data_IF_181449861337
#
_entry.id   IF_181449861337
#
_cell.length_a   1.000
_cell.length_b   1.000
_cell.length_c   1.000
_cell.angle_alpha   90.00
_cell.angle_beta   90.00
_cell.angle_gamma   90.00
#
_symmetry.space_group_name_H-M   'P 1'
#
loop_
_entity.id
_entity.type
_entity.pdbx_description
1 polymer ?
#
# COMPACT_ATOMS: atom_id res chain seq x y z
N UNK A 1 20.21 61.34 7.28
CA UNK A 1 19.35 60.48 7.11
C UNK A 1 18.86 59.83 8.12
N UNK A 2 17.51 59.64 8.09
CA UNK A 2 16.68 59.23 9.09
C UNK A 2 16.80 57.88 9.58
N UNK A 3 16.82 58.24 10.95
CA UNK A 3 17.47 56.66 12.09
C UNK A 3 16.28 55.30 11.22
N UNK A 4 15.18 55.29 10.66
CA UNK A 4 14.06 55.00 10.36
C UNK A 4 14.60 53.95 8.72
N UNK A 5 15.56 54.23 8.16
CA UNK A 5 16.07 53.75 6.81
C UNK A 5 17.33 52.91 7.82
N UNK A 6 17.71 52.81 8.40
CA UNK A 6 19.20 52.16 9.72
C UNK A 6 18.17 51.60 9.64
N UNK A 7 17.10 51.12 10.64
CA UNK A 7 16.67 50.20 11.41
C UNK A 7 16.21 49.34 10.37
N UNK A 8 15.03 49.37 9.28
CA UNK A 8 14.86 48.82 7.95
C UNK A 8 16.06 48.01 7.32
N UNK A 9 17.00 48.80 7.34
CA UNK A 9 18.42 47.87 6.68
C UNK A 9 18.83 46.60 7.89
N UNK A 10 18.60 47.08 9.09
CA UNK A 10 19.11 45.93 10.08
C UNK A 10 18.46 45.29 9.96
N UNK A 11 16.66 45.23 10.37
CA UNK A 11 15.81 44.42 10.10
C UNK A 11 15.85 43.23 8.67
N UNK A 12 16.21 44.17 7.43
CA UNK A 12 16.30 43.23 6.74
C UNK A 12 17.91 42.12 6.83
N UNK A 13 18.80 42.97 7.07
CA UNK A 13 20.00 42.41 7.33
C UNK A 13 19.86 41.15 8.40
N UNK A 14 18.48 41.19 9.31
CA UNK A 14 18.80 40.14 10.60
C UNK A 14 17.65 39.55 10.28
N UNK A 15 16.63 39.56 9.12
CA UNK A 15 15.85 38.42 8.20
C UNK A 15 16.43 37.75 7.07
N UNK A 16 17.32 38.56 6.27
CA UNK A 16 18.51 37.72 5.71
C UNK A 16 19.18 37.18 5.91
N UNK A 17 19.74 37.08 7.07
CA UNK A 17 20.56 36.43 8.49
C UNK A 17 20.52 35.19 8.56
N UNK A 18 18.91 35.29 9.36
CA UNK A 18 17.88 34.35 9.50
C UNK A 18 17.46 33.23 8.67
N UNK A 19 17.48 33.97 7.19
CA UNK A 19 16.96 32.76 6.34
C UNK A 19 18.05 32.62 5.62
N UNK A 20 19.28 33.06 5.66
CA UNK A 20 21.18 32.13 5.43
C UNK A 20 21.70 31.51 6.52
N UNK A 21 20.53 31.56 7.88
CA UNK A 21 21.44 31.23 8.57
C UNK A 21 20.79 29.75 9.26
N UNK A 22 19.79 29.47 8.10
CA UNK A 22 19.76 27.75 8.74
C UNK A 22 20.10 26.64 7.80
N UNK A 23 21.37 26.42 8.26
CA UNK A 23 21.73 25.08 7.05
C UNK A 23 21.33 24.03 7.13
N UNK A 24 20.06 23.44 7.50
CA UNK A 24 19.54 22.42 7.91
C UNK A 24 18.22 22.11 7.97
N UNK A 25 17.63 22.90 6.70
CA UNK A 25 16.48 23.05 6.60
C UNK A 25 16.19 21.77 5.28
N UNK A 26 16.98 21.75 4.33
CA UNK A 26 16.68 21.34 3.35
C UNK A 26 16.81 19.25 3.78
N UNK A 27 17.73 18.41 4.67
CA UNK A 27 17.62 17.49 5.17
C UNK A 27 16.03 17.17 5.97
N UNK A 28 15.81 18.05 7.19
CA UNK A 28 14.71 17.74 7.86
C UNK A 28 13.21 18.12 6.99
N UNK A 29 13.40 18.88 5.62
CA UNK A 29 12.15 18.94 4.87
C UNK A 29 11.87 17.89 4.06
N UNK A 30 13.27 17.10 3.85
CA UNK A 30 12.95 15.56 2.64
C UNK A 30 12.51 14.31 4.18
N UNK A 31 12.69 14.55 5.18
CA UNK A 31 12.66 13.38 6.25
C UNK A 31 11.00 13.58 6.30
N UNK A 32 10.57 14.79 6.99
CA UNK A 32 9.15 14.84 6.80
C UNK A 32 8.23 14.16 5.60
N UNK A 33 8.74 14.88 4.17
CA UNK A 33 8.13 14.32 2.93
C UNK A 33 8.08 12.75 2.76
N UNK A 34 8.99 11.90 3.60
CA UNK A 34 9.04 10.13 3.24
C UNK A 34 8.50 10.04 4.17
N UNK A 35 8.11 10.48 5.18
CA UNK A 35 7.69 9.96 6.40
C UNK A 35 6.03 9.95 5.59
N UNK A 36 5.42 11.35 5.17
CA UNK A 36 4.01 11.68 4.93
C UNK A 36 4.06 10.88 3.47
N UNK A 37 4.69 10.37 2.70
CA UNK A 37 4.61 9.71 1.25
C UNK A 37 4.66 7.73 2.06
N UNK A 38 5.43 7.44 3.05
CA UNK A 38 5.30 6.20 3.71
C UNK A 38 4.25 5.71 4.44
N UNK A 39 3.46 7.11 5.09
CA UNK A 39 2.17 7.21 5.57
C UNK A 39 1.08 6.75 4.90
N UNK A 40 1.09 7.70 4.09
CA UNK A 40 -0.38 7.44 3.09
C UNK A 40 -0.12 6.36 2.14
N UNK A 41 0.96 5.47 2.04
CA UNK A 41 1.41 4.46 1.26
C UNK A 41 0.64 3.18 2.34
N UNK A 42 0.98 3.33 3.39
CA UNK A 42 0.52 2.11 4.39
C UNK A 42 -0.80 2.61 4.54
N UNK A 43 -1.40 3.64 4.57
CA UNK A 43 -2.98 3.68 5.05
C UNK A 43 -3.56 3.60 3.21
N UNK A 44 -3.52 4.02 2.30
CA UNK A 44 -3.53 3.43 1.20
C UNK A 44 -3.91 1.73 0.70
N UNK A 45 -3.08 1.15 1.49
CA UNK A 45 -2.50 -0.03 1.20
C UNK A 45 -3.51 -0.94 1.67
N UNK A 46 -3.67 -0.53 3.27
CA UNK A 46 -4.83 -1.02 4.39
C UNK A 46 -5.64 -0.73 3.67
N UNK A 47 -6.08 -0.13 2.94
CA UNK A 47 -7.76 0.69 2.80
C UNK A 47 -8.01 -0.19 1.61
N UNK A 48 -7.07 -0.55 0.22
CA UNK A 48 -7.63 -1.22 -0.77
C UNK A 48 -7.32 -2.64 -0.57
N UNK A 49 -6.36 -3.25 0.50
CA UNK A 49 -6.72 -4.61 1.14
C UNK A 49 -7.75 -4.91 1.46
N UNK A 50 -8.36 -4.12 2.53
CA UNK A 50 -9.78 -4.12 3.47
C UNK A 50 -11.01 -4.00 2.39
N UNK A 51 -10.78 -3.22 0.73
CA UNK A 51 -11.69 -3.33 0.10
C UNK A 51 -11.80 -4.60 -0.65
N UNK A 52 -10.33 -5.36 -1.05
CA UNK A 52 -10.09 -6.25 -2.16
C UNK A 52 -10.41 -7.45 -1.05
N UNK A 53 -10.50 -7.32 0.28
CA UNK A 53 -10.78 -8.84 1.09
C UNK A 53 -13.00 -8.67 1.00
N UNK A 54 -13.36 -7.52 0.86
CA UNK A 54 -14.82 -7.38 1.22
C UNK A 54 -15.04 -8.12 -0.71
N UNK A 55 -14.55 -7.65 -1.34
CA UNK A 55 -14.84 -8.20 -2.93
C UNK A 55 -14.59 -9.70 -3.27
N UNK A 56 -13.47 -10.35 -2.70
CA UNK A 56 -13.24 -11.44 -2.53
C UNK A 56 -14.42 -12.53 -1.76
N UNK A 57 -14.77 -11.56 -0.62
CA UNK A 57 -16.08 -12.75 0.42
C UNK A 57 -17.42 -12.08 -0.30
N UNK A 58 -17.67 -11.17 -1.53
CA UNK A 58 -18.69 -11.19 -2.47
C UNK A 58 -18.57 -12.09 -3.21
N UNK A 59 -17.71 -11.96 -4.34
CA UNK A 59 -17.33 -13.59 -4.95
C UNK A 59 -17.66 -14.76 -4.35
N UNK A 60 -17.11 -15.47 -3.23
CA UNK A 60 -17.84 -16.52 -3.02
C UNK A 60 -18.95 -16.33 -2.40
N UNK A 61 -19.88 -15.60 -2.10
CA UNK A 61 -21.06 -15.19 -1.52
C UNK A 61 -22.36 -15.25 -3.08
N UNK A 62 -21.37 -15.36 -4.36
CA UNK A 62 -22.13 -15.41 -5.41
C UNK A 62 -21.59 -16.98 -6.02
N UNK A 63 -20.64 -17.72 -5.27
CA UNK A 63 -20.57 -18.90 -6.05
C UNK A 63 -21.12 -19.95 -4.68
N UNK A 64 -21.44 -19.78 -3.51
CA UNK A 64 -21.83 -20.09 -2.43
C UNK A 64 -23.14 -21.27 -2.93
N UNK A 65 -24.22 -20.89 -3.47
CA UNK A 65 -25.34 -21.08 -3.77
C UNK A 65 -25.42 -22.68 -5.02
N UNK A 66 -24.12 -22.17 -5.60
CA UNK A 66 -24.13 -23.24 -6.83
C UNK A 66 -23.29 -24.67 -6.26
N UNK A 67 -22.81 -24.60 -4.68
CA UNK A 67 -22.71 -26.04 -4.03
C UNK A 67 -23.62 -26.74 -4.18
N UNK A 68 -24.58 -26.55 -3.99
CA UNK A 68 -25.86 -27.64 -4.00
C UNK A 68 -26.29 -27.70 -5.63
N UNK A 69 -26.44 -29.14 -5.89
CA UNK A 69 -26.89 -29.92 -6.78
C UNK A 69 -27.99 -28.63 -7.76
N UNK A 70 -28.89 -29.23 -7.14
CA UNK A 70 -30.58 -28.59 -7.13
C UNK A 70 -30.62 -27.37 -7.09
N UNK A 71 -29.48 -26.05 -6.74
CA UNK A 71 -29.15 -25.11 -7.45
C UNK A 71 -28.77 -24.91 -9.39
N UNK A 72 -27.62 -26.18 -9.36
CA UNK A 72 -26.89 -25.97 -10.24
C UNK A 72 -27.97 -26.43 -11.43
N UNK A 73 -29.09 -27.28 -11.09
CA UNK A 73 -29.86 -28.04 -11.89
C UNK A 73 -31.19 -26.98 -12.44
N UNK A 74 -31.04 -25.29 -11.65
CA UNK A 74 -31.74 -24.97 -12.08
C UNK A 74 -31.14 -23.49 -12.37
N UNK A 75 -30.00 -23.49 -12.15
CA UNK A 75 -29.55 -21.59 -12.74
C UNK A 75 -28.08 -21.82 -13.30
N UNK A 76 -27.89 -21.02 -13.84
CA UNK A 76 -26.53 -20.81 -14.81
C UNK A 76 -25.61 -20.07 -13.59
N UNK A 77 -24.33 -19.91 -13.46
CA UNK A 77 -23.38 -19.45 -12.73
C UNK A 77 -22.81 -18.23 -13.91
N UNK A 78 -23.21 -17.27 -13.76
CA UNK A 78 -22.55 -16.08 -13.94
C UNK A 78 -22.93 -15.04 -13.47
N UNK A 79 -21.60 -14.56 -12.61
CA UNK A 79 -21.50 -13.94 -11.87
C UNK A 79 -20.87 -11.98 -12.37
N UNK A 80 -20.45 -12.72 -13.22
CA UNK A 80 -19.79 -11.45 -14.10
C UNK A 80 -18.36 -10.89 -13.66
N UNK A 81 -18.12 -10.30 -14.76
CA UNK A 81 -16.17 -10.16 -14.61
C UNK A 81 -16.38 -8.82 -14.13
N UNK A 82 -17.04 -7.85 -12.84
CA UNK A 82 -17.11 -6.68 -12.37
C UNK A 82 -16.23 -6.66 -11.39
N UNK A 83 -16.35 -8.17 -10.17
CA UNK A 83 -15.59 -7.61 -9.14
C UNK A 83 -14.14 -8.12 -9.60
N UNK A 84 -13.85 -9.45 -10.02
CA UNK A 84 -12.33 -9.53 -10.59
C UNK A 84 -11.62 -8.79 -11.14
N UNK A 85 -12.37 -7.84 -12.10
CA UNK A 85 -11.63 -6.54 -13.06
C UNK A 85 -11.25 -5.71 -11.59
N UNK A 86 -11.85 -4.75 -10.70
CA UNK A 86 -12.23 -4.09 -10.19
C UNK A 86 -10.82 -4.37 -8.90
N UNK A 87 -10.80 -6.23 -8.75
CA UNK A 87 -9.73 -6.44 -7.61
C UNK A 87 -8.65 -6.84 -8.51
N UNK A 88 -8.39 -6.98 -9.10
CA UNK A 88 -7.09 -6.74 -10.46
C UNK A 88 -6.84 -5.44 -10.92
N UNK A 89 -7.54 -4.31 -10.55
CA UNK A 89 -6.99 -2.68 -11.04
C UNK A 89 -6.51 -2.13 -9.52
N UNK A 90 -7.11 -3.63 -8.54
CA UNK A 90 -6.62 -2.68 -6.64
C UNK A 90 -5.14 -2.95 -6.88
N UNK A 91 -5.14 -4.06 -7.36
CA UNK A 91 -3.75 -5.26 -6.90
C UNK A 91 -2.91 -4.60 -7.72
N UNK A 92 -2.74 -4.29 -8.89
CA UNK A 92 -2.04 -3.45 -9.67
C UNK A 92 -2.01 -1.96 -9.41
N UNK A 93 -2.39 -1.12 -8.69
CA UNK A 93 -2.57 -0.31 -8.51
C UNK A 93 -1.64 -0.36 -6.92
N UNK A 94 -1.96 -0.99 -6.03
CA UNK A 94 -0.88 -1.44 -4.72
C UNK A 94 0.84 -1.80 -5.32
N UNK A 95 0.84 -3.10 -6.27
CA UNK A 95 2.16 -3.25 -7.18
C UNK A 95 2.63 -2.09 -7.12
N UNK A 96 2.06 -1.41 -8.05
CA UNK A 96 2.83 0.28 -8.57
C UNK A 96 3.37 1.29 -7.77
N UNK A 97 2.42 1.13 -6.34
CA UNK A 97 2.39 2.10 -5.65
C UNK A 97 3.79 1.58 -4.51
N UNK A 98 3.36 0.24 -4.51
CA UNK A 98 4.81 -0.38 -3.66
C UNK A 98 6.46 -0.15 -3.67
N UNK A 99 5.90 -0.72 -5.47
CA UNK A 99 7.41 0.01 -6.70
C UNK A 99 7.96 1.45 -5.98
N UNK A 100 6.98 2.22 -6.08
CA UNK A 100 7.32 3.66 -6.20
C UNK A 100 8.44 3.56 -4.86
N UNK A 101 7.60 3.55 -3.48
CA UNK A 101 7.97 3.55 -2.31
C UNK A 101 9.36 2.65 -1.95
N UNK A 102 9.43 1.93 -2.40
CA UNK A 102 10.99 0.89 -2.30
C UNK A 102 11.91 1.78 -2.40
N UNK A 103 12.06 2.73 -3.51
CA UNK A 103 13.03 3.64 -3.51
C UNK A 103 13.07 4.54 -2.29
N UNK A 104 12.13 4.94 -1.47
CA UNK A 104 12.33 6.23 -0.36
C UNK A 104 12.83 4.52 0.64
N UNK A 105 12.31 3.31 0.83
CA UNK A 105 12.76 2.53 1.60
C UNK A 105 14.03 1.98 1.46
N UNK A 106 14.80 2.05 0.61
CA UNK A 106 16.29 1.92 0.03
C UNK A 106 17.47 2.91 1.05
N UNK A 107 17.24 4.03 1.62
CA UNK A 107 17.59 4.50 2.48
C UNK A 107 17.49 4.22 3.75
N UNK A 108 16.41 3.46 4.19
CA UNK A 108 15.87 3.46 5.46
C UNK A 108 17.09 1.98 5.79
N UNK A 109 17.07 1.96 7.22
CA UNK A 109 17.69 1.01 8.42
C UNK A 109 16.50 -0.20 8.59
N UNK A 110 15.82 -0.45 7.21
CA UNK A 110 14.40 -1.41 7.67
C UNK A 110 15.06 -3.12 7.50
N UNK A 111 14.86 -3.59 8.49
CA UNK A 111 15.30 -5.31 8.76
C UNK A 111 14.57 -6.01 7.77
N UNK A 112 14.55 -6.73 7.07
CA UNK A 112 14.19 -7.83 6.20
C UNK A 112 13.21 -7.08 4.78
N UNK A 113 13.41 -5.55 4.13
CA UNK A 113 13.07 -4.77 3.87
C UNK A 113 12.71 -5.43 2.16
N UNK A 114 13.62 -6.21 1.51
CA UNK A 114 14.12 -7.32 0.01
C UNK A 114 12.92 -8.10 0.08
N UNK A 115 12.73 -8.63 1.63
CA UNK A 115 12.30 -10.21 1.63
C UNK A 115 10.42 -9.72 1.96
N UNK A 116 10.27 -8.75 2.76
CA UNK A 116 8.89 -8.00 2.68
C UNK A 116 8.63 -7.79 1.38
N UNK A 117 9.62 -6.95 0.46
CA UNK A 117 9.04 -5.98 -0.84
C UNK A 117 8.81 -7.46 -2.06
N UNK A 118 9.49 -8.34 -1.92
CA UNK A 118 9.01 -9.51 -2.60
C UNK A 118 8.28 -10.54 -2.60
N UNK A 119 7.61 -10.34 -1.31
CA UNK A 119 6.84 -11.57 -1.39
C UNK A 119 5.32 -10.25 -0.95
N UNK A 120 5.40 -9.19 -1.13
CA UNK A 120 4.22 -8.28 -1.23
C UNK A 120 3.92 -8.01 -2.65
N UNK A 121 4.85 -8.00 -3.59
CA UNK A 121 4.60 -8.13 -4.72
C UNK A 121 4.06 -9.34 -5.48
N UNK A 122 4.52 -10.44 -4.80
CA UNK A 122 4.09 -11.92 -5.23
C UNK A 122 2.70 -12.10 -4.77
N UNK A 123 2.63 -11.35 -3.51
CA UNK A 123 1.12 -11.41 -3.51
C UNK A 123 0.01 -10.71 -4.36
N UNK A 124 0.05 -9.76 -4.28
CA UNK A 124 -0.66 -8.95 -5.37
C UNK A 124 -0.58 -9.50 -6.86
N UNK A 125 0.65 -10.12 -7.46
CA UNK A 125 0.75 -10.42 -8.89
C UNK A 125 -0.08 -11.62 -8.46
N UNK A 126 -0.30 -12.84 -7.48
CA UNK A 126 -0.76 -13.86 -7.11
C UNK A 126 -2.44 -13.71 -7.30
N UNK A 127 -3.08 -12.75 -6.39
CA UNK A 127 -4.38 -11.78 -6.62
C UNK A 127 -4.65 -11.39 -8.08
N UNK A 128 -3.55 -10.83 -8.97
CA UNK A 128 -4.33 -10.84 -10.27
C UNK A 128 -4.43 -11.90 -11.09
N UNK A 129 -3.35 -13.02 -10.59
CA UNK A 129 -3.51 -14.30 -11.04
C UNK A 129 -4.99 -14.80 -10.95
N UNK A 130 -5.26 -15.45 -9.38
CA UNK A 130 -6.73 -15.40 -9.34
C UNK A 130 -8.14 -14.85 -9.74
N UNK A 131 -7.50 -13.41 -9.87
CA UNK A 131 -8.57 -12.49 -10.83
C UNK A 131 -9.25 -13.65 -12.36
N UNK A 132 -8.08 -13.26 -13.34
CA UNK A 132 -7.53 -13.76 -14.00
C UNK A 132 -8.37 -15.11 -14.49
N UNK A 133 -8.30 -16.28 -13.73
CA UNK A 133 -8.51 -17.34 -13.40
C UNK A 133 -10.03 -17.34 -12.95
N UNK A 134 -10.39 -16.34 -12.53
CA UNK A 134 -11.97 -16.30 -11.90
C UNK A 134 -12.96 -15.77 -12.85
N UNK A 135 -12.34 -15.00 -13.81
CA UNK A 135 -12.77 -14.67 -15.12
C UNK A 135 -12.96 -16.20 -16.42
N UNK A 136 -11.85 -16.80 -16.63
CA UNK A 136 -11.99 -17.74 -16.80
C UNK A 136 -13.48 -18.73 -16.51
N UNK A 137 -13.41 -19.00 -15.52
CA UNK A 137 -14.12 -19.80 -14.69
C UNK A 137 -15.34 -19.27 -15.16
N UNK A 138 -15.74 -17.91 -14.83
CA UNK A 138 -17.37 -17.40 -15.42
C UNK A 138 -17.69 -17.50 -16.89
N UNK A 139 -16.57 -17.60 -17.51
CA UNK A 139 -16.63 -18.08 -19.14
C UNK A 139 -17.61 -19.35 -19.34
N UNK A 140 -16.27 -20.37 -18.41
CA UNK A 140 -16.54 -21.74 -18.26
C UNK A 140 -17.72 -22.46 -17.52
N UNK A 141 -18.23 -21.58 -17.16
CA UNK A 141 -19.73 -21.52 -15.96
C UNK A 141 -18.93 -22.95 -14.75
N UNK A 142 -18.12 -22.43 -14.41
CA UNK A 142 -17.45 -23.09 -13.52
C UNK A 142 -16.69 -22.69 -12.14
N UNK A 143 -18.46 -22.62 -11.59
CA UNK A 143 -18.41 -22.14 -9.79
C UNK A 143 -17.39 -22.70 -9.16
N UNK A 144 -16.94 -23.77 -9.13
CA UNK A 144 -15.86 -24.54 -8.19
C UNK A 144 -14.65 -23.68 -8.59
N UNK A 145 -13.90 -23.46 -9.26
CA UNK A 145 -12.66 -22.83 -9.91
C UNK A 145 -13.00 -21.32 -9.73
N UNK A 146 -13.92 -20.54 -9.89
CA UNK A 146 -14.20 -19.04 -9.35
C UNK A 146 -14.26 -19.21 -7.76
N UNK A 147 -15.05 -19.87 -7.05
CA UNK A 147 -14.70 -20.00 -5.89
C UNK A 147 -13.41 -20.27 -4.91
N UNK A 148 -12.72 -21.48 -5.78
CA UNK A 148 -11.48 -21.35 -5.47
C UNK A 148 -10.45 -20.02 -5.62
N UNK A 149 -10.53 -19.68 -6.39
CA UNK A 149 -10.25 -18.10 -6.77
C UNK A 149 -10.09 -16.58 -6.19
N UNK A 150 -11.40 -16.96 -5.67
CA UNK A 150 -12.26 -16.04 -4.29
C UNK A 150 -11.73 -16.34 -3.44
N UNK A 151 -11.24 -17.63 -2.67
CA UNK A 151 -10.78 -18.28 -1.70
C UNK A 151 -8.58 -17.58 -2.05
N UNK A 152 -8.39 -17.80 -2.92
CA UNK A 152 -6.92 -17.54 -3.31
C UNK A 152 -6.67 -16.40 -3.06
N UNK A 153 -7.42 -15.06 -3.73
CA UNK A 153 -7.23 -13.78 -3.09
C UNK A 153 -7.57 -13.65 -2.05
N UNK A 154 -8.75 -14.25 -1.14
CA UNK A 154 -8.86 -13.80 0.12
C UNK A 154 -7.24 -13.97 1.67
N UNK A 155 -6.47 -15.26 0.42
CA UNK A 155 -5.40 -15.54 1.27
C UNK A 155 -4.52 -14.97 1.17
N UNK A 156 -4.00 -14.48 -0.04
CA UNK A 156 -3.15 -13.28 -0.61
C UNK A 156 -3.46 -12.09 0.13
N UNK A 157 -4.40 -11.60 0.15
CA UNK A 157 -5.10 -10.49 1.21
C UNK A 157 -4.47 -10.57 3.12
N UNK A 158 -4.81 -11.56 3.29
CA UNK A 158 -4.63 -12.16 4.63
C UNK A 158 -2.64 -11.85 4.52
N UNK A 159 -1.65 -12.50 3.47
CA UNK A 159 -0.22 -12.06 3.68
C UNK A 159 0.49 -10.70 3.56
N UNK A 160 -0.95 -9.99 2.74
CA UNK A 160 -0.54 -8.64 2.51
C UNK A 160 -0.53 -7.49 3.43
N UNK A 161 -1.73 -8.25 4.19
CA UNK A 161 -2.18 -7.06 5.66
C UNK A 161 -0.79 -7.59 6.23
N UNK A 162 -0.41 -8.82 6.35
CA UNK A 162 0.73 -9.23 7.46
C UNK A 162 1.73 -8.55 7.43
N UNK A 163 2.41 -8.82 6.26
CA UNK A 163 3.71 -8.05 5.45
C UNK A 163 3.51 -6.08 5.37
N UNK A 164 2.28 -5.99 5.72
CA UNK A 164 2.32 -4.32 6.27
C UNK A 164 2.51 -3.63 7.37
N UNK A 165 1.82 -4.76 8.06
CA UNK A 165 2.27 -4.66 9.67
C UNK A 165 3.70 -4.87 10.02
N UNK A 166 4.09 -6.04 9.23
CA UNK A 166 5.37 -6.32 9.41
C UNK A 166 6.36 -5.28 8.93
N UNK A 167 6.32 -3.87 7.62
CA UNK A 167 6.94 -3.14 7.05
C UNK A 167 6.53 -1.80 8.02
N UNK A 168 5.00 -1.88 8.49
CA UNK A 168 5.40 -0.48 9.70
C UNK A 168 5.97 -0.72 10.86
N UNK A 169 6.24 -1.78 11.45
CA UNK A 169 6.78 -2.18 12.73
C UNK A 169 8.18 -1.89 12.14
N UNK A 170 8.20 -2.53 11.37
CA UNK A 170 10.17 -2.33 10.94
C UNK A 170 10.77 -0.96 10.45
N UNK A 171 9.65 0.08 10.33
CA UNK A 171 9.59 1.75 10.08
C UNK A 171 9.98 2.08 11.22
N UNK A 172 8.96 1.85 12.49
CA UNK A 172 9.28 2.46 13.42
C UNK A 172 10.26 2.14 14.62
N UNK A 173 10.60 0.99 14.58
CA UNK A 173 11.97 0.32 14.98
C UNK A 173 13.00 1.23 14.24
N UNK A 174 12.96 1.47 13.15
CA UNK A 174 14.03 2.11 12.34
C UNK A 174 14.20 3.72 13.07
N UNK A 175 12.83 4.38 13.11
CA UNK A 175 13.07 5.64 13.84
C UNK A 175 13.38 5.46 15.00
N UNK A 176 13.16 4.80 15.49
CA UNK A 176 13.01 4.85 17.22
C UNK A 176 15.19 4.24 17.39
N UNK A 177 15.24 3.71 16.34
CA UNK A 177 16.70 3.25 16.62
C UNK A 177 17.84 4.43 15.88
N UNK A 178 17.13 5.67 14.80
CA UNK A 178 17.76 6.64 14.18
C UNK A 178 17.50 7.62 15.72
N UNK A 179 16.18 7.87 16.55
CA UNK A 179 15.85 8.92 17.24
C UNK A 179 17.12 8.81 18.88
N UNK A 180 17.05 7.59 18.72
CA UNK A 180 17.79 7.03 20.09
C UNK A 180 19.51 7.60 19.78
N UNK A 181 20.24 7.28 18.27
CA UNK A 181 21.11 7.35 18.14
C UNK A 181 21.58 9.56 17.54
N UNK A 182 20.42 9.91 17.73
CA UNK A 182 20.54 11.29 17.68
C UNK A 182 20.73 12.02 19.23
N UNK A 183 19.58 11.19 20.40
CA UNK A 183 19.78 11.27 21.47
C UNK A 183 21.21 11.35 22.01
N UNK A 184 21.72 10.18 22.13
CA UNK A 184 23.66 10.10 22.54
C UNK A 184 24.28 10.90 21.90
N UNK A 185 24.29 11.92 21.05
CA UNK A 185 25.10 12.72 20.46
C UNK A 185 25.36 14.01 21.18
#
# INVERSE_FOLDING_TARGET
MTGTLKKLIFVAFIVCGILLGVPNSAPAAQEVKEIFLISSFLGESHANLKKIHRLANEMKSQARPFSSKRHRDRYRFEPGDKIPREIMSLSRKMSASFKMINGVLHQSDVKNKEIIFKQFLDATDSMSTFCKRAIRANRDNNYALYLASAQGIEKEVAIGNDLLNDLEIAINNSIAESDARKESL
#
